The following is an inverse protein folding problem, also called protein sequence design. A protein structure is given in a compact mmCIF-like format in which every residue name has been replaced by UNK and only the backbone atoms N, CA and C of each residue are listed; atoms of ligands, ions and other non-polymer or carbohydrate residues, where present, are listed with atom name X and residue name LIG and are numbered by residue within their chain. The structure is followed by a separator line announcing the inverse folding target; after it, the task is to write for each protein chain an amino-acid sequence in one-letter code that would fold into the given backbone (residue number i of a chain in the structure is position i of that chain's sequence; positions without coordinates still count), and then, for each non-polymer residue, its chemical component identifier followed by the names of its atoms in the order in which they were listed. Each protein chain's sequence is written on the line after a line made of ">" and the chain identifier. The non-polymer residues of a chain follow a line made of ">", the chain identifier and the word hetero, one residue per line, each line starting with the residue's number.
data_IF_403823639404
#
_entry.id   IF_403823639404
#
_cell.length_a   1.000
_cell.length_b   1.000
_cell.length_c   1.000
_cell.angle_alpha   90.00
_cell.angle_beta   90.00
_cell.angle_gamma   90.00
#
_symmetry.space_group_name_H-M   'P 1'
#
loop_
_entity.id
_entity.type
_entity.pdbx_description
1 polymer ?
#
# COMPACT_ATOMS: atom_id res chain seq x y z
N UNK A 1 -0.92 -56.57 41.90
CA UNK A 1 0.20 -55.75 41.34
C UNK A 1 -0.84 -55.65 39.73
N UNK A 2 -1.38 -54.12 39.74
CA UNK A 2 -1.94 -54.13 38.88
C UNK A 2 -1.27 -52.90 37.69
N UNK A 3 -0.67 -52.50 36.48
CA UNK A 3 -0.50 -51.92 35.90
C UNK A 3 -1.42 -50.84 35.44
N UNK A 4 -0.76 -49.38 35.64
CA UNK A 4 -1.51 -48.20 35.03
C UNK A 4 -1.23 -47.81 33.72
N UNK A 5 -2.27 -47.91 32.65
CA UNK A 5 -1.79 -47.72 31.50
C UNK A 5 -1.98 -45.75 31.51
N UNK A 6 -0.91 -45.30 31.30
CA UNK A 6 -0.86 -43.72 31.21
C UNK A 6 -1.48 -43.59 29.85
N UNK A 7 -2.43 -43.15 29.13
CA UNK A 7 -2.97 -42.50 27.77
C UNK A 7 -2.28 -41.30 27.91
N UNK A 8 -1.18 -40.72 26.74
CA UNK A 8 -0.93 -39.70 26.81
C UNK A 8 -2.20 -39.31 25.32
N UNK A 9 -2.72 -38.24 25.45
CA UNK A 9 -3.47 -37.30 24.87
C UNK A 9 -2.40 -36.61 23.52
N UNK A 10 -2.28 -36.79 22.21
CA UNK A 10 -1.97 -35.99 21.55
C UNK A 10 -2.55 -35.22 21.27
N UNK A 11 -2.45 -33.41 21.88
CA UNK A 11 -2.81 -32.24 21.36
C UNK A 11 -2.39 -32.30 19.55
N UNK A 12 -3.46 -32.43 18.29
CA UNK A 12 -2.85 -31.91 17.51
C UNK A 12 -3.39 -30.58 17.68
N UNK A 13 -2.71 -29.44 17.17
CA UNK A 13 -2.54 -27.99 16.92
C UNK A 13 -2.65 -28.00 15.62
N UNK A 14 -4.53 -28.12 15.03
CA UNK A 14 -4.06 -27.22 13.61
C UNK A 14 -3.96 -26.19 13.65
N UNK A 15 -2.80 -25.72 12.83
CA UNK A 15 -2.76 -24.60 12.38
C UNK A 15 -3.61 -23.90 11.19
N UNK A 16 -4.33 -23.21 11.67
CA UNK A 16 -5.33 -22.71 10.37
C UNK A 16 -4.46 -21.73 9.85
N UNK A 17 -3.84 -22.19 8.46
CA UNK A 17 -2.94 -21.25 7.48
C UNK A 17 -4.84 -20.07 6.97
N UNK A 18 -4.57 -19.49 7.39
CA UNK A 18 -5.40 -18.28 6.66
C UNK A 18 -4.86 -17.86 4.90
N UNK A 19 -5.61 -18.62 4.05
CA UNK A 19 -5.36 -18.69 2.40
C UNK A 19 -5.70 -16.89 2.78
N UNK A 20 -4.71 -16.20 2.82
CA UNK A 20 -4.88 -14.64 1.69
C UNK A 20 -4.86 -14.73 0.61
N UNK A 21 -6.56 -14.59 0.04
CA UNK A 21 -6.64 -14.77 -1.16
C UNK A 21 -5.95 -13.28 -1.59
N UNK A 22 -5.45 -13.85 -2.94
CA UNK A 22 -4.92 -13.12 -3.56
C UNK A 22 -5.78 -12.25 -4.45
N UNK A 23 -5.96 -10.75 -3.80
CA UNK A 23 -7.16 -10.15 -4.93
C UNK A 23 -7.41 -10.25 -6.15
N UNK A 24 -8.48 -10.42 -6.93
CA UNK A 24 -8.13 -11.13 -8.14
C UNK A 24 -8.49 -9.74 -8.90
N UNK A 25 -8.11 -9.49 -10.37
CA UNK A 25 -7.82 -7.97 -10.83
C UNK A 25 -9.35 -7.89 -11.59
N UNK A 26 -10.37 -8.84 -10.86
CA UNK A 26 -11.90 -8.46 -11.15
C UNK A 26 -12.13 -7.43 -10.34
N UNK A 27 -11.67 -6.98 -9.01
CA UNK A 27 -11.93 -6.20 -8.14
C UNK A 27 -11.39 -4.90 -8.64
N UNK A 28 -10.72 -4.78 -9.34
CA UNK A 28 -9.70 -3.38 -9.78
C UNK A 28 -10.57 -2.18 -10.10
N UNK A 29 -11.82 -2.09 -10.42
CA UNK A 29 -12.79 -1.43 -10.78
C UNK A 29 -13.63 -1.55 -10.30
N UNK A 30 -14.24 -2.04 -9.34
CA UNK A 30 -15.30 -2.36 -8.59
C UNK A 30 -15.49 -1.53 -7.62
N UNK A 31 -16.81 -0.82 -7.35
CA UNK A 31 -16.69 0.16 -6.51
C UNK A 31 -17.28 -0.51 -5.23
N UNK A 32 -16.32 0.66 -4.54
CA UNK A 32 -16.44 0.59 -2.82
C UNK A 32 -16.69 1.76 -1.56
N UNK A 33 -17.20 1.10 -0.65
CA UNK A 33 -17.71 2.65 -0.39
C UNK A 33 -16.73 2.83 0.48
N UNK A 34 -16.67 4.72 1.00
CA UNK A 34 -15.66 5.25 1.37
C UNK A 34 -15.85 4.82 2.67
N UNK A 35 -14.35 4.59 3.46
CA UNK A 35 -14.30 4.22 4.58
C UNK A 35 -13.32 5.30 5.56
N UNK A 36 -13.95 5.59 6.80
CA UNK A 36 -13.05 6.49 7.76
C UNK A 36 -12.45 5.53 8.41
N UNK A 37 -11.17 5.34 7.69
CA UNK A 37 -10.15 4.69 8.55
C UNK A 37 -9.87 4.94 9.83
N UNK A 38 -9.47 6.33 10.66
CA UNK A 38 -9.03 6.79 11.72
C UNK A 38 -9.01 8.56 11.76
N UNK A 39 -9.41 9.01 12.54
CA UNK A 39 -9.03 10.65 12.87
C UNK A 39 -9.54 11.19 11.28
N UNK A 40 -8.71 11.79 10.34
CA UNK A 40 -8.39 12.28 9.36
C UNK A 40 -8.30 11.62 8.07
N UNK A 41 -8.03 10.05 8.09
CA UNK A 41 -7.20 9.37 7.27
C UNK A 41 -9.14 8.38 6.89
N UNK A 42 -9.00 8.69 5.18
CA UNK A 42 -9.78 7.85 4.65
C UNK A 42 -9.42 6.69 3.38
N UNK A 43 -10.59 5.52 3.47
CA UNK A 43 -10.17 5.06 2.15
C UNK A 43 -11.46 5.53 1.13
N UNK A 44 -10.76 5.91 -0.14
CA UNK A 44 -11.76 6.44 -1.47
C UNK A 44 -11.38 5.58 -2.34
N UNK A 45 -10.69 4.71 -2.25
CA UNK A 45 -10.50 3.84 -3.29
C UNK A 45 -11.63 2.93 -3.67
N UNK A 46 -11.14 1.93 -5.02
CA UNK A 46 -11.54 0.51 -5.33
C UNK A 46 -11.87 -0.47 -4.39
N UNK A 47 -12.66 -1.75 -4.91
CA UNK A 47 -12.81 -2.85 -3.76
C UNK A 47 -11.23 -3.55 -3.67
N UNK A 48 -10.15 -2.97 -4.52
CA UNK A 48 -8.59 -3.32 -3.92
C UNK A 48 -7.52 -2.01 -4.82
N UNK A 49 -7.92 -1.41 -5.73
CA UNK A 49 -6.93 -0.38 -5.54
C UNK A 49 -7.28 0.60 -4.67
N UNK A 50 -5.92 0.85 -3.72
CA UNK A 50 -6.12 1.34 -3.11
C UNK A 50 -5.98 3.07 -2.96
N UNK A 51 -7.16 4.24 -2.45
CA UNK A 51 -6.91 5.34 -2.65
C UNK A 51 -7.15 6.02 -1.20
N UNK A 52 -6.33 6.84 -0.32
CA UNK A 52 -5.95 7.26 0.40
C UNK A 52 -6.49 9.17 0.85
N UNK A 53 -7.35 8.83 1.14
CA UNK A 53 -7.72 10.78 1.51
C UNK A 53 -7.40 10.99 2.93
N UNK A 54 -6.20 11.98 2.91
CA UNK A 54 -6.24 12.89 4.28
C UNK A 54 -6.62 14.09 3.91
N UNK A 55 -7.86 14.29 5.14
CA UNK A 55 -8.71 15.59 4.97
C UNK A 55 -8.08 16.73 6.06
N UNK A 56 -8.05 17.94 5.77
CA UNK A 56 -7.11 18.42 6.72
C UNK A 56 -8.01 20.08 6.38
N UNK A 57 -7.87 21.32 7.02
CA UNK A 57 -8.53 22.32 7.13
C UNK A 57 -7.90 23.32 6.39
N UNK A 58 -6.85 22.95 5.65
CA UNK A 58 -6.01 23.34 4.31
C UNK A 58 -6.05 22.66 2.90
N UNK A 59 -6.96 21.94 2.78
CA UNK A 59 -7.36 20.96 1.58
C UNK A 59 -7.00 19.09 1.84
N UNK A 60 -6.84 18.75 1.19
CA UNK A 60 -6.73 17.04 1.07
C UNK A 60 -5.71 16.71 0.38
N UNK A 61 -4.72 15.81 0.75
CA UNK A 61 -4.22 14.66 0.37
C UNK A 61 -4.48 13.54 0.02
N UNK A 62 -4.18 13.22 -1.54
CA UNK A 62 -4.48 11.83 -1.81
C UNK A 62 -3.22 11.07 -2.32
N UNK A 63 -3.22 9.97 -1.67
CA UNK A 63 -2.38 8.91 -2.04
C UNK A 63 -2.73 7.81 -3.48
N UNK A 64 -2.04 7.89 -4.17
CA UNK A 64 -2.38 6.90 -5.52
C UNK A 64 -3.50 7.44 -6.03
N UNK A 65 -3.66 7.68 -7.64
CA UNK A 65 -4.46 7.90 -8.11
C UNK A 65 -5.42 6.90 -9.79
N UNK A 66 -5.12 5.61 -9.25
CA UNK A 66 -5.53 4.24 -10.00
C UNK A 66 -5.68 4.25 -11.66
N UNK A 67 -6.58 4.26 -12.10
CA UNK A 67 -6.75 4.23 -13.85
C UNK A 67 -7.93 5.46 -14.03
N UNK A 68 -7.49 6.47 -15.54
CA UNK A 68 -8.66 7.28 -15.33
C UNK A 68 -10.16 6.54 -15.41
N UNK A 69 -10.28 5.79 -15.80
CA UNK A 69 -11.90 5.21 -15.65
C UNK A 69 -12.26 5.25 -13.96
N UNK A 70 -11.44 4.61 -13.07
CA UNK A 70 -12.06 4.78 -11.84
C UNK A 70 -12.41 7.17 -11.56
N UNK A 71 -11.78 7.25 -11.67
CA UNK A 71 -11.84 8.87 -11.58
C UNK A 71 -13.44 8.98 -10.95
N UNK A 72 -14.45 8.81 -11.93
CA UNK A 72 -15.34 8.68 -11.17
C UNK A 72 -16.01 7.70 -9.71
N UNK A 73 -15.90 6.84 -9.67
CA UNK A 73 -15.85 6.30 -8.52
C UNK A 73 -15.03 6.96 -7.32
N UNK A 74 -13.49 7.57 -7.37
CA UNK A 74 -13.15 8.54 -6.59
C UNK A 74 -13.78 10.02 -6.33
N UNK A 75 -13.96 10.71 -7.27
CA UNK A 75 -15.07 11.90 -7.10
C UNK A 75 -16.49 11.24 -6.38
N UNK A 76 -17.19 10.39 -6.67
CA UNK A 76 -18.19 10.16 -5.78
C UNK A 76 -18.18 10.02 -4.06
N UNK A 77 -17.17 8.66 -4.40
CA UNK A 77 -16.73 8.92 -2.41
C UNK A 77 -16.37 9.73 -2.11
N UNK A 78 -15.12 10.44 -2.14
CA UNK A 78 -15.16 11.69 -1.94
C UNK A 78 -16.40 12.74 -1.28
N UNK A 79 -17.13 12.87 -2.32
CA UNK A 79 -18.53 13.39 -2.22
C UNK A 79 -19.19 12.70 -0.92
N UNK A 80 -19.39 12.18 -1.08
CA UNK A 80 -20.02 10.73 0.09
C UNK A 80 -19.77 11.26 1.49
N UNK A 81 -18.22 11.37 1.67
CA UNK A 81 -18.09 11.73 2.69
C UNK A 81 -18.04 13.19 3.15
N UNK A 82 -18.63 14.06 2.25
CA UNK A 82 -19.02 15.80 2.33
C UNK A 82 -17.91 16.27 2.16
N UNK A 83 -16.61 15.89 1.32
CA UNK A 83 -15.72 16.40 1.11
C UNK A 83 -15.86 17.12 -0.33
N UNK A 84 -14.99 18.18 -0.97
CA UNK A 84 -15.02 18.57 -2.44
C UNK A 84 -13.41 17.98 -2.72
N UNK A 85 -13.63 17.08 -3.71
CA UNK A 85 -12.58 16.24 -4.71
C UNK A 85 -11.52 17.50 -5.29
N UNK A 86 -11.88 18.96 -6.01
CA UNK A 86 -10.90 19.87 -5.77
C UNK A 86 -9.89 20.75 -4.93
N UNK A 87 -10.60 20.34 -3.79
CA UNK A 87 -9.99 20.86 -2.49
C UNK A 87 -8.44 20.11 -2.65
N UNK A 88 -8.40 18.90 -3.18
CA UNK A 88 -7.06 18.18 -3.22
C UNK A 88 -6.18 19.07 -3.69
N UNK A 89 -4.55 19.29 -2.83
CA UNK A 89 -3.95 20.28 -3.34
C UNK A 89 -2.45 19.25 -3.06
N UNK A 90 -2.30 18.08 -2.89
CA UNK A 90 -1.38 17.32 -2.87
C UNK A 90 -1.83 15.86 -3.43
N UNK A 91 -0.87 15.23 -4.46
CA UNK A 91 -0.72 14.12 -4.73
C UNK A 91 0.11 13.34 -4.30
N UNK A 92 0.30 11.92 -4.25
CA UNK A 92 1.24 11.26 -3.55
C UNK A 92 0.94 10.08 -4.42
N UNK A 93 1.87 9.07 -4.74
CA UNK A 93 1.81 7.49 -5.22
C UNK A 93 2.30 6.92 -4.16
N UNK A 94 2.22 5.68 -4.23
CA UNK A 94 2.76 4.40 -3.34
C UNK A 94 4.29 3.92 -4.59
N UNK A 95 4.16 3.98 -6.24
CA UNK A 95 4.98 3.29 -6.64
C UNK A 95 4.62 3.78 -8.46
N UNK A 96 5.48 3.62 -9.55
CA UNK A 96 4.87 4.42 -10.42
C UNK A 96 4.40 2.74 -11.38
N UNK A 97 3.75 2.03 -11.13
CA UNK A 97 2.67 1.16 -11.85
C UNK A 97 1.41 2.03 -12.13
N UNK A 98 1.01 1.77 -13.31
CA UNK A 98 -0.07 2.07 -14.34
C UNK A 98 -1.62 2.03 -12.93
N UNK A 99 -1.68 0.61 -11.97
CA UNK A 99 -2.82 0.83 -11.12
C UNK A 99 -2.96 1.80 -9.69
N UNK A 100 -1.54 3.00 -10.17
CA UNK A 100 -1.68 3.71 -8.60
C UNK A 100 -1.00 4.92 -9.19
N UNK A 101 -0.55 4.88 -10.58
CA UNK A 101 -0.39 6.26 -10.94
C UNK A 101 -0.58 7.48 -12.99
N UNK A 102 -1.34 6.01 -12.89
CA UNK A 102 -2.09 6.32 -14.50
C UNK A 102 -3.39 7.60 -14.71
N UNK A 103 -3.94 8.04 -13.71
CA UNK A 103 -4.73 8.90 -13.52
C UNK A 103 -3.94 10.73 -12.49
N UNK A 104 -2.87 10.31 -12.63
CA UNK A 104 -2.17 11.49 -11.70
C UNK A 104 -2.57 12.72 -12.48
N UNK A 105 -1.69 12.74 -13.64
CA UNK A 105 -2.05 13.71 -14.75
C UNK A 105 -3.46 14.10 -14.83
N UNK A 106 -4.68 13.40 -14.73
CA UNK A 106 -5.93 14.20 -15.10
C UNK A 106 -6.16 15.35 -13.57
N UNK A 107 -6.35 14.28 -12.35
CA UNK A 107 -6.32 15.12 -11.19
C UNK A 107 -5.43 16.40 -11.27
N UNK A 108 -4.29 16.26 -11.19
CA UNK A 108 -3.38 17.07 -11.07
C UNK A 108 -4.26 18.55 -12.04
N UNK A 109 -4.43 18.12 -13.81
CA UNK A 109 -4.99 18.76 -14.50
C UNK A 109 -6.69 19.24 -13.64
N UNK A 110 -7.64 18.75 -12.95
CA UNK A 110 -8.62 19.61 -12.64
C UNK A 110 -8.95 19.77 -11.13
N UNK A 111 -7.61 19.19 -10.35
CA UNK A 111 -7.47 20.26 -9.31
C UNK A 111 -6.66 20.99 -8.52
N UNK A 112 -5.71 20.79 -10.00
CA UNK A 112 -4.44 21.89 -9.29
C UNK A 112 -3.33 21.47 -8.38
N UNK A 113 -3.27 20.31 -8.23
CA UNK A 113 -2.40 19.58 -6.74
C UNK A 113 -0.98 19.65 -7.61
N UNK A 114 -0.50 19.70 -6.34
CA UNK A 114 1.19 19.56 -6.43
C UNK A 114 1.10 17.67 -6.28
N UNK A 115 2.44 17.24 -7.87
CA UNK A 115 2.57 15.95 -7.13
C UNK A 115 3.77 16.06 -6.89
N UNK A 116 3.66 14.51 -5.75
CA UNK A 116 5.29 14.76 -5.00
C UNK A 116 5.49 13.18 -5.35
N UNK A 117 6.77 12.65 -5.89
CA UNK A 117 7.19 11.39 -6.07
C UNK A 117 8.30 11.00 -5.70
N UNK A 118 8.82 9.87 -5.20
CA UNK A 118 9.73 9.32 -4.97
C UNK A 118 10.92 9.55 -5.84
N UNK A 119 12.57 10.02 -5.55
CA UNK A 119 13.47 10.04 -6.99
C UNK A 119 13.44 9.38 -8.09
N UNK A 120 13.68 7.93 -7.67
CA UNK A 120 13.70 7.12 -8.41
C UNK A 120 12.63 6.69 -9.76
N UNK A 121 11.52 6.67 -9.18
CA UNK A 121 10.32 6.85 -9.73
C UNK A 121 9.88 7.77 -10.77
N UNK A 122 10.33 8.81 -10.43
CA UNK A 122 10.10 10.36 -11.60
C UNK A 122 10.26 9.83 -12.54
N UNK A 123 11.29 9.75 -13.45
CA UNK A 123 11.04 9.64 -14.46
C UNK A 123 10.42 8.87 -15.17
N UNK A 124 9.98 7.31 -14.56
CA UNK A 124 8.61 6.44 -15.14
C UNK A 124 7.47 7.61 -14.81
N UNK A 125 7.18 8.16 -13.98
CA UNK A 125 5.52 8.67 -13.85
C UNK A 125 5.89 10.02 -14.54
N UNK A 126 7.07 10.75 -15.43
CA UNK A 126 7.24 11.36 -16.30
C UNK A 126 7.22 10.84 -17.59
N UNK A 127 7.56 9.85 -18.37
CA UNK A 127 7.23 9.52 -19.24
C UNK A 127 6.03 8.94 -20.09
N UNK A 128 5.45 9.29 -21.30
CA UNK A 128 4.90 8.66 -21.91
C UNK A 128 5.02 7.50 -22.83
N UNK A 129 6.32 7.00 -22.64
CA UNK A 129 6.30 6.22 -23.59
C UNK A 129 5.99 4.72 -23.34
N UNK A 130 5.20 4.63 -22.14
CA UNK A 130 3.72 3.71 -21.55
C UNK A 130 2.50 3.81 -21.69
N UNK A 131 2.19 4.24 -23.19
CA UNK A 131 0.48 5.09 -23.74
C UNK A 131 -0.10 5.65 -22.46
N UNK A 132 0.43 6.00 -21.09
CA UNK A 132 -0.16 6.88 -20.18
C UNK A 132 0.36 7.99 -20.28
N UNK A 133 -0.34 8.90 -20.56
CA UNK A 133 -0.27 10.86 -19.92
C UNK A 133 0.45 10.64 -18.38
N UNK A 134 2.14 11.08 -19.45
CA UNK A 134 3.21 11.06 -18.55
C UNK A 134 2.49 12.37 -17.33
N UNK A 135 3.29 13.13 -15.70
CA UNK A 135 2.85 13.87 -15.49
C UNK A 135 3.88 14.60 -14.83
N UNK A 136 4.13 16.27 -15.17
CA UNK A 136 5.22 16.53 -14.51
C UNK A 136 5.39 16.71 -12.91
N UNK A 137 6.42 16.58 -11.94
CA UNK A 137 6.51 16.38 -11.23
C UNK A 137 6.90 17.32 -10.33
N UNK A 138 5.91 17.90 -9.42
CA UNK A 138 6.42 19.52 -8.48
C UNK A 138 7.35 19.08 -7.49
N UNK A 139 7.65 18.22 -6.99
CA UNK A 139 8.75 17.83 -5.85
C UNK A 139 9.03 16.88 -5.77
N UNK A 140 10.20 16.62 -6.13
CA UNK A 140 11.39 15.13 -6.07
C UNK A 140 11.73 14.76 -4.28
N UNK A 141 11.46 13.81 -4.09
CA UNK A 141 11.37 13.29 -2.84
C UNK A 141 12.25 12.05 -2.36
N UNK A 142 12.88 12.23 -1.14
CA UNK A 142 13.46 11.27 -0.81
C UNK A 142 13.37 10.22 0.55
N UNK A 143 13.94 9.48 0.71
CA UNK A 143 14.08 8.72 2.02
C UNK A 143 14.16 9.50 3.24
N UNK A 144 13.16 9.07 3.76
CA UNK A 144 12.59 10.42 5.10
C UNK A 144 12.30 11.69 4.73
N UNK A 145 11.88 12.33 3.80
CA UNK A 145 11.24 13.43 3.98
C UNK A 145 9.93 13.75 4.13
N UNK A 146 9.34 14.50 4.85
CA UNK A 146 7.86 15.03 5.02
C UNK A 146 7.22 15.49 4.20
N UNK A 147 6.22 15.54 4.27
CA UNK A 147 4.65 16.43 3.36
C UNK A 147 4.02 16.62 4.06
N UNK A 148 3.91 17.82 4.51
CA UNK A 148 2.85 18.67 5.62
C UNK A 148 1.33 19.31 4.35
N UNK A 149 0.05 18.99 5.42
CA UNK A 149 -0.88 20.19 5.04
C UNK A 149 -1.46 20.26 6.13
N UNK A 150 -2.17 21.45 6.60
CA UNK A 150 -3.18 21.41 7.60
C UNK A 150 -3.23 20.86 9.09
N UNK A 151 -1.97 20.79 9.62
CA UNK A 151 -1.66 20.16 10.53
C UNK A 151 -1.52 18.16 10.66
N UNK A 152 -1.58 18.11 9.74
CA UNK A 152 -1.58 16.21 9.32
C UNK A 152 0.01 16.42 8.62
N UNK A 153 1.28 15.21 8.80
CA UNK A 153 2.48 15.62 8.46
C UNK A 153 2.86 13.90 8.27
N UNK A 154 2.89 13.41 6.53
CA UNK A 154 3.13 11.84 6.03
C UNK A 154 4.45 12.06 6.34
N UNK A 155 5.36 10.49 6.15
CA UNK A 155 6.96 10.61 5.80
C UNK A 155 6.83 9.99 4.61
N UNK A 156 7.66 10.03 3.93
CA UNK A 156 7.88 9.41 3.00
C UNK A 156 9.27 8.05 3.16
N UNK A 157 8.54 6.72 3.13
CA UNK A 157 9.56 5.41 3.59
C UNK A 157 10.19 5.05 2.07
N UNK A 158 11.28 5.08 1.68
CA UNK A 158 11.74 4.18 0.47
C UNK A 158 11.73 2.55 0.57
N UNK A 159 10.70 2.30 0.14
CA UNK A 159 10.95 0.66 0.49
C UNK A 159 11.19 -0.08 -1.23
N UNK A 160 12.07 -0.09 -1.52
CA UNK A 160 12.57 -0.47 -3.05
C UNK A 160 12.41 -1.66 -3.52
N UNK A 161 12.05 -2.24 -4.80
CA UNK A 161 12.39 -3.68 -5.48
C UNK A 161 11.31 -3.56 -6.05
N UNK A 162 9.83 -3.57 -6.06
CA UNK A 162 8.57 -3.01 -6.75
C UNK A 162 8.83 -2.70 -7.37
N UNK A 163 9.47 -1.24 -7.20
CA UNK A 163 9.83 -0.12 -8.53
C UNK A 163 11.00 0.42 -7.69
N UNK A 164 12.30 0.51 -8.08
CA UNK A 164 13.41 1.52 -7.49
C UNK A 164 12.87 2.58 -6.96
N UNK A 165 11.30 3.42 -6.80
CA UNK A 165 11.05 4.17 -5.60
C UNK A 165 9.69 3.70 -5.06
N UNK A 166 9.62 2.58 -4.99
CA UNK A 166 8.46 2.07 -4.06
C UNK A 166 8.52 3.02 -2.52
N UNK A 167 7.40 3.40 -2.25
CA UNK A 167 7.53 3.94 -1.38
C UNK A 167 6.38 3.55 -0.25
N UNK A 168 6.46 3.57 0.93
CA UNK A 168 5.64 3.09 2.08
C UNK A 168 5.60 4.37 2.58
N UNK A 169 4.11 4.89 2.98
CA UNK A 169 4.28 6.07 3.56
C UNK A 169 3.43 5.82 5.02
N UNK A 170 4.20 6.49 5.74
CA UNK A 170 3.32 6.38 7.11
C UNK A 170 3.20 8.15 7.71
N UNK A 171 2.13 7.76 8.94
CA UNK A 171 1.87 9.19 9.48
C UNK A 171 1.12 8.68 10.76
N UNK A 172 1.24 9.90 11.91
CA UNK A 172 0.49 9.83 13.03
C UNK A 172 -1.09 10.21 12.90
N UNK A 173 -1.88 9.60 13.58
CA UNK A 173 -3.69 10.32 13.10
C UNK A 173 -3.70 9.59 14.90
N UNK A 174 -4.73 10.90 15.27
CA UNK A 174 -5.60 11.13 16.58
C UNK A 174 -6.74 10.01 16.22
N UNK A 175 -6.95 9.22 16.62
CA UNK A 175 -8.20 8.53 17.05
C UNK A 175 -8.77 7.81 18.53
N UNK A 176 -9.91 8.28 18.77
CA UNK A 176 -11.07 8.31 19.89
C UNK A 176 -9.84 8.62 21.16
N UNK A 177 -9.19 9.70 21.43
CA UNK A 177 -8.19 9.76 21.92
C UNK A 177 -7.15 9.37 22.65
N UNK A 178 -6.69 8.19 21.82
CA UNK A 178 -5.37 7.83 21.10
C UNK A 178 -4.47 8.42 19.84
N UNK A 179 -3.16 7.97 20.32
CA UNK A 179 -2.25 8.63 18.75
C UNK A 179 -1.75 7.11 18.31
N UNK A 180 -2.48 6.81 16.93
CA UNK A 180 -1.82 5.58 16.09
C UNK A 180 -0.51 5.88 15.20
N UNK A 181 -0.15 4.81 15.30
CA UNK A 181 0.93 4.65 14.04
C UNK A 181 0.50 4.13 12.81
N UNK A 182 0.03 4.64 11.77
CA UNK A 182 -0.14 4.25 10.37
C UNK A 182 0.69 3.91 9.18
N UNK A 183 0.84 2.52 8.87
CA UNK A 183 1.70 2.54 7.87
C UNK A 183 0.69 2.62 6.39
N UNK A 184 1.34 2.56 5.90
CA UNK A 184 0.63 2.60 4.19
C UNK A 184 1.35 1.61 3.14
N UNK A 185 1.99 0.40 3.23
CA UNK A 185 3.13 -0.19 2.56
C UNK A 185 2.31 0.39 1.00
N UNK A 186 3.83 0.18 0.00
CA UNK A 186 3.68 0.73 -1.32
C UNK A 186 3.85 -0.72 -1.59
N UNK A 187 4.22 -0.91 -1.86
CA UNK A 187 4.74 -2.97 -2.51
C UNK A 187 5.45 -3.66 -2.41
N UNK A 188 5.51 -4.56 -1.54
CA UNK A 188 6.85 -5.95 -1.30
C UNK A 188 6.38 -7.08 -2.07
N UNK A 189 5.84 -6.76 -3.07
CA UNK A 189 5.27 -7.85 -3.99
C UNK A 189 6.52 -8.39 -5.13
N UNK A 190 7.22 -9.44 -5.21
CA UNK A 190 7.55 -9.66 -6.30
C UNK A 190 6.41 -10.03 -7.25
N UNK A 191 6.59 -10.03 -8.12
CA UNK A 191 5.50 -10.12 -10.06
C UNK A 191 5.70 -11.33 -10.24
N UNK A 192 4.38 -11.73 -10.79
CA UNK A 192 4.96 -12.65 -11.90
C UNK A 192 5.97 -11.70 -13.20
N UNK A 193 6.94 -12.26 -13.94
CA UNK A 193 7.57 -12.01 -14.93
C UNK A 193 8.46 -11.37 -13.90
N UNK A 194 8.62 -10.98 -12.74
CA UNK A 194 10.13 -10.15 -12.21
C UNK A 194 11.42 -11.05 -12.62
N UNK A 195 12.61 -10.49 -12.52
CA UNK A 195 13.86 -10.62 -12.78
C UNK A 195 14.42 -10.38 -11.50
N UNK A 196 14.99 -11.31 -10.54
CA UNK A 196 15.69 -11.09 -9.40
C UNK A 196 17.52 -11.09 -9.20
N UNK A 197 17.54 -12.04 -10.67
CA UNK A 197 18.90 -12.58 -11.13
C UNK A 197 19.04 -12.35 -11.82
N UNK A 198 20.76 -11.23 -12.37
CA UNK A 198 20.58 -11.17 -13.92
C UNK A 198 19.19 -9.96 -14.46
N UNK A 199 19.10 -9.33 -14.18
CA UNK A 199 18.69 -8.17 -14.73
C UNK A 199 19.11 -6.80 -14.87
N UNK A 200 18.71 -6.67 -16.15
CA UNK A 200 19.52 -5.53 -17.17
C UNK A 200 18.77 -4.24 -16.86
N UNK A 201 17.98 -3.74 -16.29
CA UNK A 201 17.10 -2.84 -16.40
C UNK A 201 17.01 -2.31 -15.05
N UNK A 202 17.18 -3.52 -14.23
CA UNK A 202 16.99 -3.35 -12.54
C UNK A 202 17.52 -3.72 -11.61
N UNK A 203 19.93 -4.03 -11.92
CA UNK A 203 20.24 -4.76 -11.71
C UNK A 203 20.26 -4.83 -9.96
N UNK A 204 19.91 -3.63 -9.43
CA UNK A 204 20.19 -3.64 -8.04
C UNK A 204 18.57 -4.77 -7.22
N UNK A 205 17.88 -4.73 -8.47
CA UNK A 205 16.34 -5.53 -7.49
C UNK A 205 16.12 -6.09 -6.63
N UNK A 206 16.93 -6.93 -6.45
CA UNK A 206 16.81 -8.19 -5.22
C UNK A 206 17.71 -7.56 -3.84
N UNK A 207 18.90 -6.66 -4.05
CA UNK A 207 19.22 -6.03 -2.66
C UNK A 207 18.11 -5.01 -2.47
N UNK A 208 17.35 -4.22 -3.28
CA UNK A 208 16.80 -3.58 -2.86
C UNK A 208 15.68 -3.66 -2.11
N UNK A 209 14.98 -5.01 -2.73
CA UNK A 209 13.62 -5.83 -1.71
C UNK A 209 13.85 -6.35 -0.76
N UNK A 210 15.59 -6.70 -0.22
CA UNK A 210 16.37 -6.68 1.03
C UNK A 210 15.99 -5.73 1.95
N UNK A 211 16.94 -4.17 1.33
CA UNK A 211 16.23 -3.12 2.15
C UNK A 211 14.55 -2.52 2.47
N UNK A 212 13.72 -3.14 1.40
CA UNK A 212 12.42 -2.97 1.87
C UNK A 212 12.35 -3.45 2.63
N UNK A 213 12.39 -4.96 3.26
CA UNK A 213 12.05 -5.88 3.83
C UNK A 213 12.67 -5.23 5.61
N UNK A 214 13.72 -4.84 5.26
CA UNK A 214 14.48 -4.34 6.83
C UNK A 214 13.75 -2.68 7.00
N UNK A 215 13.34 -2.04 6.39
CA UNK A 215 12.93 -1.13 6.51
C UNK A 215 11.38 -1.57 7.20
N UNK A 216 10.73 -1.92 6.39
CA UNK A 216 9.15 -2.58 6.84
C UNK A 216 9.27 -3.07 8.31
N UNK A 217 10.28 -4.27 8.85
CA UNK A 217 10.47 -5.09 9.73
C UNK A 217 10.25 -3.37 11.46
N UNK A 218 10.94 -2.41 10.44
CA UNK A 218 11.32 -1.04 11.97
C UNK A 218 10.09 -0.60 12.30
N UNK A 219 8.75 -0.45 11.37
CA UNK A 219 8.19 0.81 11.20
C UNK A 219 7.07 0.46 12.31
N UNK A 220 7.05 1.58 13.05
CA UNK A 220 5.81 1.11 13.90
C UNK A 220 4.06 1.09 13.41
N UNK A 221 3.38 0.09 13.44
CA UNK A 221 2.50 0.10 12.69
C UNK A 221 1.14 -0.33 13.83
N UNK A 222 0.52 0.45 14.03
CA UNK A 222 -1.01 0.08 15.01
C UNK A 222 -2.34 0.15 13.94
N UNK A 223 -2.17 1.07 12.53
CA UNK A 223 -2.70 1.19 11.67
C UNK A 223 -2.21 0.49 10.12
N UNK A 224 -2.84 -1.08 9.76
CA UNK A 224 -2.41 -1.26 8.61
C UNK A 224 -2.53 -1.49 7.71
N UNK A 225 -2.62 -0.79 6.58
CA UNK A 225 -2.67 -0.12 5.72
C UNK A 225 -1.65 -0.90 4.52
N UNK A 226 -2.05 -0.57 2.85
CA UNK A 226 -1.35 -1.26 1.89
C UNK A 226 -1.89 -0.39 0.61
N UNK A 227 -1.28 -0.44 -0.35
CA UNK A 227 -1.22 0.31 -2.13
C UNK A 227 -2.76 -0.91 -2.87
N UNK A 228 -3.03 -1.91 -2.58
CA UNK A 228 -3.85 -3.24 -2.93
C UNK A 228 -4.46 -3.07 -1.07
N UNK A 229 -6.10 -3.44 -1.31
CA UNK A 229 -7.30 -3.80 -0.04
C UNK A 229 -6.79 -5.38 0.44
N UNK A 230 -6.25 -5.99 -0.90
CA UNK A 230 -6.12 -7.43 -0.47
C UNK A 230 -4.74 -7.57 0.20
N UNK A 231 -3.77 -6.40 0.43
CA UNK A 231 -2.89 -6.57 1.13
C UNK A 231 -2.93 -6.79 2.88
N UNK A 232 -4.12 -6.10 3.15
CA UNK A 232 -4.64 -5.50 4.61
C UNK A 232 -6.25 -6.09 4.91
N UNK A 233 -6.19 -6.80 3.96
CA UNK A 233 -8.02 -7.43 4.63
C UNK A 233 -9.06 -6.17 3.90
N UNK A 234 -9.11 -5.58 3.36
CA UNK A 234 -9.80 -4.12 3.07
C UNK A 234 -11.30 -4.53 3.40
N UNK A 235 -11.38 -6.00 2.56
CA UNK A 235 -12.93 -6.44 2.65
C UNK A 235 -13.66 -6.83 4.22
N UNK A 236 -12.79 -7.73 4.83
CA UNK A 236 -12.71 -8.66 5.93
C UNK A 236 -13.24 -7.22 7.13
N UNK A 237 -12.23 -6.25 7.30
CA UNK A 237 -12.43 -5.48 8.02
C UNK A 237 -13.24 -4.45 8.11
N UNK A 238 -13.66 -3.80 6.68
CA UNK A 238 -14.71 -3.29 6.81
C UNK A 238 -16.19 -3.84 7.04
N UNK A 239 -16.63 -5.42 7.35
CA UNK A 239 -17.28 -5.65 7.01
C UNK A 239 -17.68 -6.23 8.86
N UNK A 240 -15.88 -5.73 9.35
CA UNK A 240 -16.42 -5.94 10.98
C UNK A 240 -16.68 -4.90 11.51
N UNK A 241 -16.37 -3.98 11.01
CA UNK A 241 -16.46 -2.71 11.72
C UNK A 241 -18.12 -2.43 11.98
N UNK A 242 -18.32 -2.19 13.19
CA UNK A 242 -19.50 -1.81 14.23
C UNK A 242 -19.30 -0.01 14.98
N UNK A 243 -20.42 0.22 14.87
CA UNK A 243 -21.01 1.41 15.40
C UNK A 243 -20.43 1.42 16.96
N UNK A 244 -19.35 2.49 17.65
CA UNK A 244 -18.75 2.65 18.88
C UNK A 244 -18.37 1.10 18.90
N UNK A 245 -17.71 0.22 18.34
CA UNK A 245 -16.75 -1.12 18.41
C UNK A 245 -15.67 -0.52 18.21
N UNK A 246 -14.03 -1.57 18.28
CA UNK A 246 -13.25 -1.40 18.34
C UNK A 246 -13.14 -1.42 16.36
N UNK A 247 -11.68 -0.20 16.32
CA UNK A 247 -10.69 0.04 15.16
C UNK A 247 -10.49 -1.45 14.43
N UNK A 248 -11.25 -1.94 13.14
CA UNK A 248 -10.88 -3.24 12.58
C UNK A 248 -9.24 -2.95 11.96
N UNK A 249 -9.11 -1.66 11.22
CA UNK A 249 -7.82 -1.56 10.96
C UNK A 249 -6.74 -1.28 11.92
N UNK A 250 -6.84 -1.50 13.23
CA UNK A 250 -6.01 -1.72 14.16
C UNK A 250 -5.39 -3.14 13.95
N UNK A 251 -4.60 -3.22 13.68
CA UNK A 251 -3.92 -4.60 13.22
C UNK A 251 -2.18 -4.61 13.22
N UNK A 252 -1.34 -4.71 14.08
CA UNK A 252 -0.47 -4.31 14.36
C UNK A 252 0.06 -6.57 13.86
N UNK A 253 -0.67 -7.49 14.46
CA UNK A 253 -0.45 -8.54 14.07
C UNK A 253 -0.39 -9.07 12.43
N UNK A 254 -1.18 -8.45 12.15
CA UNK A 254 -1.96 -8.51 10.62
C UNK A 254 -0.25 -7.84 9.34
N UNK A 255 -0.26 -6.76 10.31
CA UNK A 255 0.94 -6.22 9.75
C UNK A 255 2.14 -7.31 10.15
N UNK A 256 2.67 -7.36 10.93
CA UNK A 256 3.87 -8.05 10.80
C UNK A 256 3.72 -9.19 10.55
N UNK A 257 3.31 -10.02 10.32
CA UNK A 257 2.32 -11.31 9.39
C UNK A 257 2.45 -11.22 7.96
N UNK A 258 2.63 -10.29 7.25
CA UNK A 258 1.86 -9.69 6.27
C UNK A 258 3.88 -9.54 6.16
N UNK A 259 3.87 -8.53 6.28
CA UNK A 259 6.01 -8.38 6.09
C UNK A 259 6.46 -9.72 6.42
N UNK A 260 6.48 -10.36 7.37
CA UNK A 260 7.24 -11.70 7.00
C UNK A 260 6.94 -12.96 6.29
N UNK A 261 5.43 -12.64 5.54
CA UNK A 261 5.55 -13.68 4.24
C UNK A 261 5.77 -13.20 3.41
N UNK A 262 5.74 -11.96 2.99
CA UNK A 262 6.49 -11.28 1.86
C UNK A 262 7.64 -11.67 1.62
N UNK A 263 8.48 -11.41 2.67
CA UNK A 263 9.91 -11.33 2.96
C UNK A 263 10.38 -12.98 2.56
N UNK A 264 9.64 -13.77 3.53
CA UNK A 264 9.36 -15.54 2.93
C UNK A 264 9.30 -15.85 1.65
N UNK A 265 8.11 -15.43 1.04
CA UNK A 265 8.07 -15.54 -0.48
C UNK A 265 9.36 -14.71 -1.52
N UNK A 266 9.75 -13.66 -1.20
CA UNK A 266 10.12 -13.11 -1.78
C UNK A 266 12.02 -13.48 -1.97
N UNK A 267 12.57 -14.85 -0.48
CA UNK A 267 13.73 -15.18 -0.61
C UNK A 267 14.14 -16.21 -1.24
N UNK A 268 12.49 -17.25 -1.29
CA UNK A 268 12.25 -18.78 -1.80
C UNK A 268 12.24 -18.14 -3.73
N UNK A 269 11.50 -16.88 -3.89
CA UNK A 269 11.89 -16.81 -4.96
C UNK A 269 13.33 -16.03 -5.56
N UNK A 270 14.00 -15.27 -5.10
CA UNK A 270 15.22 -15.19 -5.07
C UNK A 270 16.45 -16.41 -5.44
N UNK A 271 16.33 -17.22 -4.39
CA UNK A 271 17.07 -18.42 -4.24
C UNK A 271 16.51 -19.46 -5.34
N UNK A 272 15.61 -19.65 -6.01
CA UNK A 272 15.08 -20.18 -7.28
C UNK A 272 15.61 -19.53 -8.57
N UNK A 273 15.47 -17.98 -8.38
CA UNK A 273 16.50 -17.65 -9.79
C UNK A 273 17.88 -17.69 -9.60
N UNK A 274 18.42 -17.55 -8.31
CA UNK A 274 19.79 -18.16 -8.18
C UNK A 274 20.77 -19.27 -9.15
N UNK A 275 19.85 -20.34 -9.05
CA UNK A 275 19.89 -21.63 -10.03
C UNK A 275 19.83 -21.45 -11.12
N UNK A 276 18.63 -20.36 -11.55
CA UNK A 276 18.30 -20.13 -12.84
C UNK A 276 18.52 -18.75 -13.00
N UNK A 277 19.59 -17.99 -13.48
CA UNK A 277 19.59 -16.77 -13.87
C UNK A 277 18.93 -16.22 -15.04
N UNK A 278 18.39 -14.78 -14.80
CA UNK A 278 17.41 -14.55 -15.95
C UNK A 278 16.10 -15.08 -15.84
N UNK A 279 15.92 -16.62 -15.13
CA UNK A 279 14.82 -16.70 -15.45
C UNK A 279 13.36 -15.85 -14.62
N UNK A 280 12.51 -15.35 -15.00
CA UNK A 280 11.72 -14.72 -14.68
C UNK A 280 10.49 -15.63 -13.30
N UNK A 281 10.09 -14.64 -12.37
CA UNK A 281 8.93 -15.22 -11.73
C UNK A 281 8.01 -15.80 -12.33
N UNK A 282 7.28 -17.19 -12.39
CA UNK A 282 6.15 -17.81 -12.96
C UNK A 282 5.29 -17.32 -12.53
#
# INVERSE_FOLDING_TARGET
>A
MTPLLRCYALFLSVVAVANLAAASRDDWHVEFPPVKIAGNLYYVGTADLAIYLIHTPAGNILINANYPQDLPLLRKSITQLGFNYTDTKILLISHAHGDHDAAVGLIKKETGARLMVMAPDVAQVESTATGRPGAKVDRVLHDGDTVELGGSTLTARLTPGHTPGCTTWTMRVADRGRTLDAVIIGSPNVNVGFILVGNTTYPQIAEDYVRCFDVLKTLPADLFLGAHGGYFGLKEKFAAMQPGGPNPFVDPAGYTTYVATKATAFRQEWERQKLNPGSPKP
#
